data_IF_811569410451
#
_entry.id   IF_811569410451
#
_cell.length_a   1.000
_cell.length_b   1.000
_cell.length_c   1.000
_cell.angle_alpha   90.00
_cell.angle_beta   90.00
_cell.angle_gamma   90.00
#
_symmetry.space_group_name_H-M   'P 1'
#
loop_
_entity.id
_entity.type
_entity.pdbx_description
1 polymer ?
#
# COMPACT_ATOMS: atom_id res chain seq x y z
N UNK A 1 12.86 -1.47 -13.40
CA UNK A 1 11.65 -2.00 -13.55
C UNK A 1 11.43 -2.92 -12.18
N UNK A 2 10.03 -3.25 -12.19
CA UNK A 2 9.89 -3.72 -10.19
C UNK A 2 8.71 -5.16 -11.28
N UNK A 3 8.72 -5.70 -9.48
CA UNK A 3 7.78 -7.04 -10.30
C UNK A 3 6.33 -7.40 -9.94
N UNK A 4 5.45 -7.33 -10.60
CA UNK A 4 4.36 -7.03 -10.00
C UNK A 4 4.01 -8.39 -8.26
N UNK A 5 3.60 -7.64 -7.89
CA UNK A 5 2.82 -8.27 -6.33
C UNK A 5 2.36 -9.36 -6.38
N UNK A 6 1.30 -9.75 -7.05
CA UNK A 6 0.03 -10.37 -7.61
C UNK A 6 0.79 -11.94 -8.66
N UNK A 7 1.38 -11.78 -9.56
CA UNK A 7 1.90 -12.64 -10.50
C UNK A 7 3.06 -12.58 -10.40
N UNK A 8 4.14 -12.00 -10.03
CA UNK A 8 5.43 -12.00 -10.27
C UNK A 8 5.77 -11.49 -11.29
N UNK A 9 5.44 -11.37 -12.75
CA UNK A 9 5.36 -10.47 -14.12
C UNK A 9 6.24 -9.13 -13.42
N UNK A 10 6.76 -8.84 -14.87
CA UNK A 10 6.99 -7.56 -14.89
C UNK A 10 6.16 -6.36 -15.43
N UNK A 11 6.33 -5.22 -14.35
CA UNK A 11 6.18 -4.10 -13.74
C UNK A 11 6.80 -2.60 -14.24
N UNK A 12 5.67 -1.91 -14.81
CA UNK A 12 6.02 -0.72 -16.33
C UNK A 12 5.41 0.71 -14.95
N UNK A 13 5.79 1.76 -15.42
CA UNK A 13 5.38 2.93 -14.84
C UNK A 13 4.43 3.22 -15.77
N UNK A 14 3.17 3.74 -15.29
CA UNK A 14 2.22 4.17 -15.87
C UNK A 14 2.58 5.58 -16.62
N UNK A 15 2.90 5.74 -17.80
CA UNK A 15 2.90 6.95 -18.53
C UNK A 15 2.12 8.59 -18.56
N UNK A 16 0.61 7.73 -18.07
CA UNK A 16 -0.80 9.03 -17.66
C UNK A 16 -0.47 9.48 -16.51
N UNK A 17 -0.34 8.48 -15.52
CA UNK A 17 -0.20 8.93 -13.86
C UNK A 17 0.90 8.57 -13.07
N UNK A 18 1.72 9.66 -12.77
CA UNK A 18 2.91 9.63 -11.85
C UNK A 18 3.20 8.73 -10.65
N UNK A 19 3.22 7.74 -10.14
CA UNK A 19 3.61 7.26 -9.09
C UNK A 19 3.25 6.16 -8.83
N UNK A 20 1.99 5.51 -10.68
CA UNK A 20 1.37 4.53 -10.91
C UNK A 20 2.02 2.71 -11.53
N UNK A 21 2.05 1.77 -11.13
CA UNK A 21 2.71 1.14 -11.20
C UNK A 21 1.84 -0.05 -12.24
N UNK A 22 2.23 -0.47 -13.45
CA UNK A 22 0.99 -1.60 -14.23
C UNK A 22 2.13 -2.60 -14.54
N UNK A 23 1.06 -3.83 -14.16
CA UNK A 23 1.62 -5.18 -14.87
C UNK A 23 1.16 -5.48 -16.19
N UNK A 24 2.32 -5.85 -16.75
CA UNK A 24 1.66 -5.87 -18.39
C UNK A 24 1.40 -7.50 -18.76
N UNK A 25 1.69 -8.43 -17.75
CA UNK A 25 0.79 -9.88 -17.43
C UNK A 25 -0.59 -9.77 -17.17
N UNK A 26 -0.51 -9.74 -15.98
CA UNK A 26 -1.58 -9.62 -15.23
C UNK A 26 -3.10 -8.34 -15.29
N UNK A 27 -2.36 -6.81 -16.18
CA UNK A 27 -3.45 -6.26 -16.02
C UNK A 27 -3.46 -5.17 -14.50
N UNK A 28 -2.84 -6.02 -13.66
CA UNK A 28 -2.73 -5.16 -11.99
C UNK A 28 -2.41 -3.91 -12.14
N UNK A 29 -3.21 -3.25 -11.37
CA UNK A 29 -2.66 -1.15 -11.28
C UNK A 29 -2.58 -1.04 -10.06
N UNK A 30 -1.10 -0.30 -9.42
CA UNK A 30 -1.46 -0.06 -8.14
C UNK A 30 -0.76 1.11 -7.95
N UNK A 31 -0.64 1.83 -7.38
CA UNK A 31 0.24 3.33 -6.89
C UNK A 31 1.46 2.85 -6.35
N UNK A 32 2.67 3.50 -6.51
CA UNK A 32 3.70 3.41 -5.65
C UNK A 32 3.31 4.27 -4.50
N UNK A 33 3.16 3.78 -3.03
CA UNK A 33 3.59 4.12 -1.91
C UNK A 33 4.25 5.81 -1.80
N UNK A 34 3.93 7.15 -2.40
CA UNK A 34 4.72 8.19 -2.19
C UNK A 34 5.32 8.19 -1.04
N UNK A 35 6.23 8.19 -0.83
CA UNK A 35 7.18 8.68 0.62
C UNK A 35 5.94 10.35 1.37
N UNK A 36 4.73 9.91 1.70
CA UNK A 36 4.54 10.96 2.85
C UNK A 36 5.45 11.32 3.74
N UNK A 37 6.26 12.20 3.15
CA UNK A 37 6.96 13.17 4.55
C UNK A 37 5.52 13.21 5.71
N UNK A 38 5.61 12.42 6.49
CA UNK A 38 4.47 12.37 7.62
C UNK A 38 5.21 13.55 8.28
N UNK A 39 4.29 15.09 8.50
CA UNK A 39 4.63 15.60 9.39
C UNK A 39 4.45 15.31 10.63
N UNK A 40 3.45 13.78 10.82
CA UNK A 40 2.79 13.81 12.28
C UNK A 40 3.14 12.30 12.38
N UNK A 41 3.98 11.78 12.09
CA UNK A 41 4.25 10.04 12.40
C UNK A 41 3.84 10.52 13.91
N UNK A 42 2.53 10.32 14.27
CA UNK A 42 2.02 10.13 16.08
C UNK A 42 1.77 8.91 16.66
N UNK A 43 2.84 8.38 16.72
CA UNK A 43 2.96 6.67 17.40
C UNK A 43 2.03 6.46 18.36
N UNK A 44 1.66 7.33 19.12
CA UNK A 44 0.49 7.07 19.92
C UNK A 44 -1.26 6.68 19.48
N UNK A 45 -1.39 7.25 18.20
CA UNK A 45 -2.47 7.11 16.90
C UNK A 45 -2.83 5.31 16.99
N UNK A 46 -1.57 5.20 16.18
CA UNK A 46 -1.36 3.88 15.87
C UNK A 46 -1.76 2.58 16.68
N UNK A 47 -0.85 3.01 18.45
CA UNK A 47 -1.16 2.17 19.75
C UNK A 47 -2.56 2.31 19.94
N UNK A 48 -3.26 3.25 19.81
CA UNK A 48 -4.75 3.43 20.06
C UNK A 48 -5.55 2.24 19.11
N UNK A 49 -5.42 2.44 17.61
CA UNK A 49 -5.87 1.77 16.79
C UNK A 49 -5.79 0.41 17.06
N UNK A 50 -4.45 -0.14 17.15
CA UNK A 50 -4.03 -1.54 17.23
C UNK A 50 -5.02 -2.22 18.49
N UNK A 51 -4.88 -1.63 19.73
CA UNK A 51 -6.00 -1.87 20.57
C UNK A 51 -7.29 -2.10 20.58
N UNK A 52 -8.31 -0.97 19.72
CA UNK A 52 -9.39 -1.27 19.51
C UNK A 52 -9.85 -2.07 18.61
N UNK A 53 -8.57 -2.90 17.66
CA UNK A 53 -8.98 -3.99 16.77
C UNK A 53 -8.87 -5.32 17.92
N UNK A 54 -7.58 -5.32 19.11
CA UNK A 54 -7.51 -6.24 19.66
C UNK A 54 -9.09 -6.75 20.67
N UNK A 55 -9.62 -5.62 20.74
CA UNK A 55 -10.99 -5.20 21.75
C UNK A 55 -12.01 -5.26 21.00
N UNK A 56 -11.95 -5.61 19.60
CA UNK A 56 -13.43 -5.54 18.60
C UNK A 56 -13.39 -7.39 18.47
N UNK A 57 -12.42 -8.01 18.44
CA UNK A 57 -12.27 -9.61 18.66
C UNK A 57 -12.25 -10.65 19.60
N UNK A 58 -12.56 -9.76 20.87
CA UNK A 58 -12.53 -10.24 21.90
C UNK A 58 -14.37 -10.35 21.98
N UNK A 59 -15.41 -9.62 21.17
CA UNK A 59 -16.66 -9.40 21.32
C UNK A 59 -17.28 -10.20 20.19
N UNK A 60 -16.72 -11.50 19.74
CA UNK A 60 -17.36 -12.34 19.06
C UNK A 60 -17.61 -13.61 20.05
#
# INVERSE_FOLDING_TARGET
MGQCPQCGGSAEPDPEHSGVMRCMACWDVWALPRASSCPGCRPRLMSALRKLDEYRDLRR
#
